data_IF_072476391142
#
_entry.id   IF_072476391142
#
_cell.length_a   1.000
_cell.length_b   1.000
_cell.length_c   1.000
_cell.angle_alpha   90.00
_cell.angle_beta   90.00
_cell.angle_gamma   90.00
#
_symmetry.space_group_name_H-M   'P 1'
#
loop_
_entity.id
_entity.type
_entity.pdbx_description
1 polymer ?
#
# COMPACT_ATOMS: atom_id res chain seq x y z
N UNK A 1 11.43 -19.27 -10.95
CA UNK A 1 10.32 -18.00 -10.87
C UNK A 1 11.14 -17.44 -11.73
N UNK A 2 12.04 -16.22 -11.99
CA UNK A 2 12.89 -15.09 -13.07
C UNK A 2 12.20 -15.46 -14.52
N UNK A 3 12.72 -16.56 -14.86
CA UNK A 3 11.86 -17.14 -16.34
C UNK A 3 10.23 -16.83 -16.69
N UNK A 4 9.60 -17.78 -15.59
CA UNK A 4 8.49 -17.60 -15.69
C UNK A 4 7.98 -16.25 -15.48
N UNK A 5 8.46 -15.17 -14.50
CA UNK A 5 7.92 -13.62 -14.57
C UNK A 5 8.22 -13.40 -15.88
N UNK A 6 9.55 -13.22 -17.05
CA UNK A 6 9.79 -12.70 -17.86
C UNK A 6 8.83 -13.22 -19.36
N UNK A 7 8.31 -14.79 -19.05
CA UNK A 7 7.64 -15.72 -19.88
C UNK A 7 5.96 -15.02 -19.86
N UNK A 8 5.47 -14.53 -18.93
CA UNK A 8 3.98 -14.22 -18.03
C UNK A 8 3.67 -16.12 -17.74
N UNK A 9 4.26 -16.68 -17.18
CA UNK A 9 3.78 -18.12 -17.18
C UNK A 9 3.57 -18.00 -15.50
N UNK A 10 2.23 -17.41 -15.17
CA UNK A 10 2.10 -17.05 -13.74
C UNK A 10 1.38 -18.91 -13.17
N UNK A 11 0.36 -19.41 -13.93
CA UNK A 11 -0.18 -20.61 -13.78
C UNK A 11 0.97 -22.10 -13.44
N UNK A 12 2.03 -22.35 -14.35
CA UNK A 12 2.71 -22.51 -14.28
C UNK A 12 3.66 -22.25 -13.08
N UNK A 13 4.18 -20.86 -13.13
CA UNK A 13 4.17 -20.19 -11.70
C UNK A 13 3.89 -21.27 -10.18
N UNK A 14 2.74 -20.70 -9.98
CA UNK A 14 2.16 -21.28 -9.23
C UNK A 14 1.99 -22.54 -8.91
N UNK A 15 1.94 -23.61 -10.20
CA UNK A 15 2.18 -25.06 -10.08
C UNK A 15 3.79 -25.55 -9.35
N UNK A 16 4.56 -24.41 -10.20
CA UNK A 16 6.23 -24.82 -9.57
C UNK A 16 6.55 -25.15 -8.28
N UNK A 17 5.65 -23.89 -7.39
CA UNK A 17 6.04 -23.19 -5.79
C UNK A 17 4.92 -24.50 -4.98
N UNK A 18 4.06 -24.82 -5.50
CA UNK A 18 3.16 -25.80 -5.25
C UNK A 18 3.71 -28.00 -5.00
N UNK A 19 4.58 -27.61 -5.84
CA UNK A 19 4.93 -28.88 -6.40
C UNK A 19 5.86 -29.57 -5.12
N UNK A 20 5.63 -31.00 -4.58
CA UNK A 20 6.43 -31.17 -3.30
C UNK A 20 7.54 -32.04 -3.78
N UNK A 21 7.94 -32.54 -5.06
CA UNK A 21 9.20 -32.87 -5.80
C UNK A 21 9.99 -31.79 -5.55
N UNK A 22 10.21 -30.40 -5.48
CA UNK A 22 10.05 -29.25 -5.81
C UNK A 22 10.42 -28.38 -4.58
N UNK A 23 10.13 -28.94 -3.35
CA UNK A 23 10.33 -28.29 -2.12
C UNK A 23 12.18 -28.05 -1.61
N UNK A 24 11.95 -27.07 -0.96
CA UNK A 24 13.17 -26.15 -0.95
C UNK A 24 14.16 -26.09 -2.26
N UNK A 25 13.47 -26.38 -3.40
CA UNK A 25 14.24 -25.86 -4.52
C UNK A 25 14.02 -23.92 -4.47
N UNK A 26 12.85 -23.49 -4.60
CA UNK A 26 12.62 -22.20 -4.19
C UNK A 26 12.51 -21.65 -2.44
N UNK A 27 13.86 -21.70 -2.15
CA UNK A 27 14.15 -21.68 -0.67
C UNK A 27 13.96 -20.35 -0.66
N UNK A 28 14.84 -19.41 -0.98
CA UNK A 28 14.77 -17.73 -1.13
C UNK A 28 13.00 -17.46 -1.35
N UNK A 29 12.61 -16.51 -0.28
CA UNK A 29 11.86 -15.32 -0.02
C UNK A 29 11.94 -14.59 -1.61
N UNK A 30 12.97 -14.07 -2.52
CA UNK A 30 12.71 -13.82 -3.38
C UNK A 30 11.92 -14.70 -4.62
N UNK A 31 11.96 -15.77 -4.75
CA UNK A 31 11.28 -16.77 -5.39
C UNK A 31 9.64 -16.14 -5.64
N UNK A 32 8.82 -16.58 -4.21
CA UNK A 32 7.36 -15.93 -3.29
C UNK A 32 6.97 -14.46 -3.98
N UNK A 33 8.70 -13.63 -3.44
CA UNK A 33 7.81 -11.89 -3.88
C UNK A 33 7.85 -12.11 -5.12
N UNK A 34 8.50 -12.71 -6.36
CA UNK A 34 8.56 -12.38 -7.94
C UNK A 34 7.16 -12.82 -8.49
N UNK A 35 6.58 -14.18 -8.04
CA UNK A 35 5.62 -14.79 -8.11
C UNK A 35 4.14 -13.81 -7.41
N UNK A 36 4.07 -14.04 -6.38
CA UNK A 36 3.47 -12.99 -5.71
C UNK A 36 3.06 -11.51 -6.60
N UNK A 37 3.97 -10.92 -6.85
CA UNK A 37 4.42 -9.45 -7.30
C UNK A 37 3.51 -9.35 -9.11
N UNK A 38 3.59 -10.74 -9.59
CA UNK A 38 3.27 -10.93 -10.65
C UNK A 38 1.87 -11.34 -10.94
N UNK A 39 1.20 -12.03 -9.62
CA UNK A 39 0.30 -12.28 -9.75
C UNK A 39 -1.12 -11.32 -9.04
N UNK A 40 -0.66 -10.07 -8.56
CA UNK A 40 -0.84 -9.01 -7.75
C UNK A 40 -0.87 -8.44 -9.14
N UNK A 41 0.01 -7.87 -9.95
CA UNK A 41 0.09 -7.05 -11.14
C UNK A 41 -1.27 -7.46 -11.88
N UNK A 42 -1.42 -8.65 -12.44
CA UNK A 42 -2.35 -8.96 -13.64
C UNK A 42 -3.50 -9.10 -12.54
N UNK A 43 -3.91 -8.95 -11.15
CA UNK A 43 -5.22 -8.88 -10.43
C UNK A 43 -5.66 -10.72 -10.16
N UNK A 44 -4.72 -11.17 -10.24
CA UNK A 44 -4.96 -12.88 -9.54
C UNK A 44 -4.23 -12.50 -8.10
N UNK A 45 -5.11 -12.24 -7.33
CA UNK A 45 -5.40 -11.80 -5.83
C UNK A 45 -5.31 -12.92 -5.05
N UNK A 46 -5.94 -13.71 -5.63
CA UNK A 46 -6.48 -15.33 -4.65
C UNK A 46 -5.88 -16.10 -5.12
N UNK A 47 -5.17 -16.03 -6.13
CA UNK A 47 -3.89 -17.07 -6.34
C UNK A 47 -2.48 -16.71 -5.77
N UNK A 48 -2.75 -14.78 -5.39
CA UNK A 48 -1.25 -14.30 -4.72
C UNK A 48 -1.27 -14.81 -3.32
N UNK A 49 -2.72 -14.76 -2.88
CA UNK A 49 -2.90 -14.92 -1.27
C UNK A 49 -2.40 -16.54 -1.06
N UNK A 50 -2.51 -17.60 -1.89
CA UNK A 50 -2.42 -18.59 -1.83
C UNK A 50 -0.54 -19.07 -2.11
N UNK A 51 -0.22 -18.21 -2.35
CA UNK A 51 1.40 -18.49 -2.56
C UNK A 51 2.00 -17.56 -1.02
N UNK A 52 1.41 -16.35 -0.82
CA UNK A 52 1.66 -16.17 0.51
C UNK A 52 1.58 -17.07 1.61
N UNK A 53 0.73 -17.81 1.82
CA UNK A 53 0.18 -19.61 2.58
C UNK A 53 1.13 -20.59 2.39
N UNK A 54 1.74 -20.79 1.14
CA UNK A 54 2.49 -21.59 0.68
C UNK A 54 3.98 -21.50 1.47
N UNK A 55 4.42 -19.96 0.99
CA UNK A 55 5.53 -19.08 1.62
C UNK A 55 5.58 -19.88 3.20
N UNK A 56 4.18 -19.20 4.08
CA UNK A 56 4.17 -19.45 5.11
C UNK A 56 4.47 -20.93 5.55
N UNK A 57 4.04 -22.09 5.07
CA UNK A 57 3.74 -23.61 5.60
C UNK A 57 5.14 -24.31 4.91
N UNK A 58 6.18 -23.49 4.22
CA UNK A 58 7.65 -23.47 3.97
C UNK A 58 8.39 -23.23 4.65
N UNK A 59 8.05 -22.36 5.93
CA UNK A 59 8.65 -21.88 6.99
C UNK A 59 9.39 -21.02 6.38
N UNK A 60 9.26 -19.99 5.49
CA UNK A 60 10.05 -19.19 4.63
C UNK A 60 9.87 -17.90 5.17
N UNK A 61 10.67 -17.01 5.77
CA UNK A 61 10.46 -16.30 6.55
C UNK A 61 9.93 -14.43 5.93
N UNK A 62 9.07 -14.06 5.70
CA UNK A 62 8.52 -12.67 5.49
C UNK A 62 9.64 -11.95 5.77
N UNK A 63 10.12 -11.27 4.58
CA UNK A 63 10.87 -9.72 4.80
C UNK A 63 9.64 -8.54 4.85
N UNK A 64 10.07 -7.65 4.83
CA UNK A 64 9.20 -5.92 4.78
C UNK A 64 8.57 -6.04 3.33
N UNK A 65 9.26 -6.42 2.76
CA UNK A 65 8.25 -5.84 0.77
C UNK A 65 7.63 -7.25 0.98
N UNK A 66 8.14 -8.75 1.77
CA UNK A 66 6.67 -9.59 1.92
C UNK A 66 5.60 -9.00 2.15
N UNK A 67 5.61 -8.64 3.43
CA UNK A 67 4.43 -7.95 4.23
C UNK A 67 3.51 -7.15 3.60
N UNK A 68 4.54 -5.86 3.20
CA UNK A 68 3.72 -4.96 2.23
C UNK A 68 2.65 -5.65 1.44
N UNK A 69 3.63 -6.49 0.64
CA UNK A 69 2.50 -7.16 -0.42
C UNK A 69 1.39 -8.28 -0.10
N UNK A 70 1.54 -8.73 0.85
CA UNK A 70 0.34 -9.21 1.69
C UNK A 70 -0.58 -8.73 2.03
N UNK A 71 -0.44 -7.10 2.78
CA UNK A 71 -1.45 -6.53 2.69
C UNK A 71 -2.01 -5.38 2.07
N UNK A 72 -1.11 -5.08 1.16
CA UNK A 72 -1.59 -5.20 -0.20
C UNK A 72 -2.74 -5.85 -1.34
N UNK A 73 -2.59 -7.48 -1.08
CA UNK A 73 -3.41 -8.44 -1.70
C UNK A 73 -4.50 -8.34 -0.54
N UNK A 74 -4.56 -8.32 0.50
CA UNK A 74 -5.32 -8.63 1.47
C UNK A 74 -6.61 -7.68 0.69
N UNK A 75 -6.02 -6.06 0.98
CA UNK A 75 -7.01 -4.92 0.77
C UNK A 75 -7.63 -4.77 -0.63
N UNK A 76 -7.08 -5.72 -1.76
CA UNK A 76 -7.22 -6.02 -3.12
C UNK A 76 -8.73 -7.45 -3.26
N UNK A 77 -8.39 -8.31 -2.21
CA UNK A 77 -9.33 -8.84 -2.19
C UNK A 77 -10.72 -8.64 -1.42
N UNK A 78 -10.72 -7.44 -0.72
CA UNK A 78 -11.68 -7.02 -0.45
C UNK A 78 -12.89 -8.00 0.96
N UNK A 79 -11.96 -9.12 1.09
CA UNK A 79 -13.29 -10.08 1.90
C UNK A 79 -13.04 -9.92 2.90
N UNK A 80 -13.98 -10.54 4.12
CA UNK A 80 -14.33 -10.58 5.34
C UNK A 80 -12.98 -11.56 5.65
N UNK A 81 -12.97 -12.87 5.28
CA UNK A 81 -11.66 -13.75 5.56
C UNK A 81 -10.10 -12.82 4.99
N UNK A 82 -10.14 -12.23 3.82
CA UNK A 82 -9.02 -11.79 3.76
C UNK A 82 -8.48 -10.39 4.75
N UNK A 83 -9.54 -9.99 5.20
CA UNK A 83 -9.19 -9.17 6.74
C UNK A 83 -8.90 -9.47 7.93
N UNK A 84 -9.69 -11.12 8.14
CA UNK A 84 -9.20 -11.80 9.65
C UNK A 84 -7.95 -12.24 9.15
N UNK A 85 -7.02 -12.67 7.54
CA UNK A 85 -5.88 -12.76 7.75
C UNK A 85 -5.11 -11.90 7.87
N UNK A 86 -5.12 -10.44 7.91
CA UNK A 86 -4.71 -9.47 7.20
C UNK A 86 -4.41 -9.12 9.04
N UNK A 87 -5.28 -9.29 9.74
CA UNK A 87 -4.88 -9.09 11.01
C UNK A 87 -4.14 -9.96 11.67
N UNK A 88 -4.16 -11.62 11.53
CA UNK A 88 -3.56 -12.12 11.84
C UNK A 88 -2.47 -12.14 11.84
N UNK A 89 -1.81 -11.76 10.17
CA UNK A 89 -0.54 -11.28 10.01
C UNK A 89 0.26 -9.77 10.92
N UNK A 90 -0.67 -9.17 10.87
CA UNK A 90 0.14 -7.76 12.07
C UNK A 90 -0.04 -8.46 12.86
N UNK A 91 -0.43 -9.40 13.84
CA UNK A 91 -0.26 -9.65 15.86
C UNK A 91 0.66 -10.83 15.67
N UNK A 92 1.13 -11.39 14.66
CA UNK A 92 2.11 -12.60 14.16
C UNK A 92 3.02 -12.17 14.09
N UNK A 93 3.26 -10.90 13.10
CA UNK A 93 4.41 -10.21 12.66
C UNK A 93 5.07 -9.31 14.08
N UNK A 94 3.95 -8.56 15.10
CA UNK A 94 4.06 -7.82 16.44
C UNK A 94 4.94 -9.37 17.52
N UNK A 95 4.26 -9.99 17.91
CA UNK A 95 4.60 -11.10 18.72
C UNK A 95 5.84 -12.17 18.19
N UNK A 96 6.51 -11.51 16.57
CA UNK A 96 7.62 -12.18 16.47
C UNK A 96 9.01 -11.07 16.35
N UNK A 97 7.99 -9.75 16.81
CA UNK A 97 9.49 -8.72 16.66
C UNK A 97 9.78 -8.41 15.14
N UNK A 98 8.92 -8.41 14.12
CA UNK A 98 8.91 -8.29 12.75
C UNK A 98 8.78 -7.04 12.48
N UNK A 99 9.63 -5.84 12.16
CA UNK A 99 9.46 -4.70 11.33
C UNK A 99 8.74 -4.33 10.49
N UNK A 100 7.56 -4.50 10.81
CA UNK A 100 6.46 -4.25 9.50
C UNK A 100 6.78 -2.44 8.76
N UNK A 101 7.07 -2.29 7.74
CA UNK A 101 6.67 -0.98 7.03
C UNK A 101 5.31 -0.03 7.54
N UNK A 102 5.62 0.94 7.45
CA UNK A 102 4.27 2.05 7.88
C UNK A 102 3.36 2.05 6.70
N UNK A 103 3.69 1.80 5.81
CA UNK A 103 2.88 1.54 4.79
C UNK A 103 1.59 -0.01 4.78
N UNK A 104 2.06 -0.77 5.51
CA UNK A 104 1.78 -1.67 5.71
C UNK A 104 0.33 -1.24 6.76
N UNK A 105 0.75 -1.04 7.73
CA UNK A 105 -0.19 -0.26 8.72
C UNK A 105 -1.43 0.83 8.26
N UNK A 106 -0.81 1.56 7.10
CA UNK A 106 -2.34 2.39 6.07
C UNK A 106 -2.89 1.86 5.43
N UNK A 107 -2.49 0.31 4.83
CA UNK A 107 -3.37 -0.40 4.49
C UNK A 107 -4.37 -1.26 5.49
N UNK A 108 -3.81 -1.94 6.68
CA UNK A 108 -4.40 -2.27 7.54
C UNK A 108 -5.52 -1.35 7.80
N UNK A 109 -5.13 -0.24 8.36
CA UNK A 109 -5.99 1.12 8.94
C UNK A 109 -7.44 1.10 7.44
N UNK A 110 -7.14 1.43 6.10
CA UNK A 110 -7.71 1.35 5.17
C UNK A 110 -8.34 0.49 5.29
N UNK A 111 -8.19 -0.95 5.00
CA UNK A 111 -8.86 -2.31 5.16
C UNK A 111 -10.19 -2.19 6.07
N UNK A 112 -9.89 -1.93 7.09
CA UNK A 112 -10.43 -1.65 8.37
C UNK A 112 -11.74 -0.66 7.95
N UNK A 113 -11.23 0.32 8.17
CA UNK A 113 -12.73 1.46 7.73
C UNK A 113 -13.36 0.87 6.20
N UNK A 114 -13.10 0.54 5.37
CA UNK A 114 -13.54 -0.38 4.51
C UNK A 114 -14.80 -1.30 4.90
N UNK A 115 -14.31 -2.02 5.93
CA UNK A 115 -14.97 -2.99 6.43
C UNK A 115 -15.56 -3.03 7.90
N UNK A 116 -15.92 -1.26 7.42
CA UNK A 116 -16.58 -0.92 8.38
C UNK A 116 -16.46 -1.27 10.18
N UNK A 117 -14.67 -1.42 10.49
CA UNK A 117 -14.45 -1.94 11.91
C UNK A 117 -13.93 -0.56 12.35
N UNK A 118 -14.82 0.20 13.10
CA UNK A 118 -13.84 1.86 13.54
C UNK A 118 -12.75 1.34 14.66
N UNK A 119 -13.26 0.59 15.69
CA UNK A 119 -12.47 0.19 16.80
C UNK A 119 -11.04 -0.08 15.72
N UNK A 120 -10.90 -1.38 15.06
CA UNK A 120 -10.05 -2.14 14.80
C UNK A 120 -8.89 -0.84 13.93
N UNK A 121 -9.51 -0.04 13.13
CA UNK A 121 -9.40 1.46 12.29
C UNK A 121 -8.32 1.88 13.29
N UNK A 122 -8.76 2.66 14.17
CA UNK A 122 -8.66 3.32 15.41
C UNK A 122 -7.22 2.86 16.15
N UNK A 123 -7.12 1.39 16.68
CA UNK A 123 -6.63 0.66 17.01
C UNK A 123 -4.97 0.32 16.26
N UNK A 124 -4.89 0.37 14.84
CA UNK A 124 -4.08 0.46 13.53
C UNK A 124 -3.72 1.61 13.85
N UNK A 125 -4.49 2.92 13.90
CA UNK A 125 -4.07 4.22 13.67
C UNK A 125 -2.97 5.22 14.88
N UNK A 126 -3.65 4.39 16.07
CA UNK A 126 -2.76 4.49 16.69
C UNK A 126 -1.12 3.88 17.44
N UNK A 127 -0.90 3.08 16.26
CA UNK A 127 0.37 2.42 16.21
C UNK A 127 1.06 3.16 15.55
N UNK A 128 0.18 4.11 14.40
CA UNK A 128 0.96 5.27 13.33
C UNK A 128 1.51 6.37 13.97
N UNK A 129 2.63 6.79 13.97
CA UNK A 129 3.45 8.05 14.59
C UNK A 129 3.23 8.62 13.40
N UNK A 130 2.89 10.35 14.28
CA UNK A 130 1.96 11.49 13.34
C UNK A 130 3.27 11.68 12.61
N UNK A 131 2.89 12.09 11.00
CA UNK A 131 3.88 12.31 10.06
C UNK A 131 3.05 13.35 9.32
N UNK A 132 3.92 14.52 8.59
CA UNK A 132 3.43 15.46 7.82
C UNK A 132 2.88 14.55 6.58
N UNK A 133 2.51 13.45 6.64
CA UNK A 133 2.56 12.93 4.95
C UNK A 133 0.96 12.62 4.57
N UNK A 134 1.37 13.29 3.47
CA UNK A 134 -0.49 13.64 2.74
C UNK A 134 -1.27 12.40 3.20
N UNK A 135 -0.84 10.83 2.70
CA UNK A 135 -1.08 9.55 3.33
C UNK A 135 -1.74 9.80 4.62
N UNK A 136 -0.57 10.03 5.76
CA UNK A 136 -1.45 10.20 7.42
C UNK A 136 -2.61 11.17 7.30
N UNK A 137 -2.31 12.00 6.97
CA UNK A 137 -3.62 13.41 6.99
C UNK A 137 -5.09 12.74 6.11
N UNK A 138 -4.66 12.05 5.67
CA UNK A 138 -6.30 12.32 4.32
C UNK A 138 -6.67 10.47 5.18
N UNK A 139 -5.81 9.85 5.99
CA UNK A 139 -6.26 8.70 6.83
C UNK A 139 -7.22 9.39 8.34
N UNK A 140 -6.37 10.29 8.57
CA UNK A 140 -6.70 10.64 9.89
C UNK A 140 -8.25 11.05 9.85
N UNK A 141 -8.67 11.60 8.54
CA UNK A 141 -9.92 12.41 8.52
C UNK A 141 -10.50 11.34 8.20
N UNK A 142 -10.29 10.51 7.70
CA UNK A 142 -11.29 8.90 7.37
C UNK A 142 -11.40 8.54 8.51
N UNK A 143 -10.33 8.25 9.75
CA UNK A 143 -10.67 7.52 11.27
C UNK A 143 -11.51 8.22 11.88
N UNK A 144 -11.13 9.79 12.00
CA UNK A 144 -12.11 10.85 12.71
C UNK A 144 -13.47 10.96 12.11
N UNK A 145 -13.82 10.81 10.82
CA UNK A 145 -14.95 10.70 10.01
C UNK A 145 -16.01 9.17 10.51
N UNK A 146 -15.09 8.33 10.47
CA UNK A 146 -15.55 6.95 11.06
C UNK A 146 -16.27 7.02 12.51
N UNK A 147 -15.59 7.77 12.73
CA UNK A 147 -15.28 7.84 14.48
C UNK A 147 -16.64 8.47 14.97
N UNK A 148 -17.22 9.49 13.69
CA UNK A 148 -18.17 10.42 14.68
C UNK A 148 -17.66 11.51 15.01
N UNK A 149 -16.31 12.41 15.02
CA UNK A 149 -15.94 13.00 15.49
C UNK A 149 -15.82 14.35 14.46
N UNK A 150 -17.09 14.83 14.26
CA UNK A 150 -17.01 15.70 13.10
C UNK A 150 -15.85 17.24 13.47
N UNK A 151 -16.35 17.46 14.75
CA UNK A 151 -15.80 18.45 15.49
C UNK A 151 -14.12 18.71 15.08
N UNK A 152 -13.45 17.34 15.39
CA UNK A 152 -12.10 17.56 15.34
C UNK A 152 -11.47 17.73 13.68
N UNK A 153 -12.49 17.21 12.89
CA UNK A 153 -11.96 17.15 11.24
C UNK A 153 -12.30 18.62 11.33
N UNK A 154 -13.12 19.46 11.66
CA UNK A 154 -13.04 20.43 11.02
C UNK A 154 -11.61 21.29 11.70
N UNK A 155 -11.47 20.95 13.41
CA UNK A 155 -10.44 21.84 14.30
C UNK A 155 -8.87 21.14 12.94
N UNK A 156 -9.29 19.71 12.42
CA UNK A 156 -7.61 19.54 11.75
C UNK A 156 -7.54 19.87 10.32
N UNK A 157 -8.58 20.13 9.42
CA UNK A 157 -8.88 21.28 8.31
C UNK A 157 -8.34 22.44 8.82
N UNK A 158 -8.74 23.39 9.90
CA UNK A 158 -8.88 24.27 10.41
C UNK A 158 -7.28 25.11 9.86
N UNK A 159 -6.94 24.02 11.27
CA UNK A 159 -5.03 24.41 11.13
C UNK A 159 -4.29 23.68 9.90
N UNK A 160 -4.48 23.07 9.37
CA UNK A 160 -4.03 22.82 7.72
C UNK A 160 -4.35 23.90 7.09
N UNK A 161 -5.40 25.01 7.04
CA UNK A 161 -5.35 26.22 6.08
C UNK A 161 -4.34 26.85 7.19
N UNK A 162 -4.49 27.16 8.27
CA UNK A 162 -3.62 28.45 9.09
C UNK A 162 -1.88 27.88 8.88
N UNK A 163 -1.77 26.44 9.13
CA UNK A 163 0.08 26.38 8.47
C UNK A 163 0.46 26.64 6.98
N UNK A 164 -0.37 27.36 5.88
CA UNK A 164 -0.03 27.63 4.26
C UNK A 164 0.53 28.76 4.67
N UNK A 165 0.31 29.65 5.48
CA UNK A 165 1.61 31.11 5.54
C UNK A 165 3.11 30.82 5.03
N UNK A 166 3.49 30.01 5.26
CA UNK A 166 5.02 29.35 4.90
C UNK A 166 5.28 28.65 3.47
N UNK A 167 6.05 29.72 2.31
CA UNK A 167 5.97 28.89 1.04
C UNK A 167 6.93 27.82 0.70
N UNK A 168 8.33 27.76 2.13
CA UNK A 168 9.13 26.93 2.27
C UNK A 168 8.68 25.17 3.24
N UNK A 169 7.19 25.25 3.52
CA UNK A 169 7.26 24.04 3.96
C UNK A 169 6.09 23.10 2.95
N UNK A 170 6.24 22.06 2.96
CA UNK A 170 4.99 21.33 2.01
C UNK A 170 3.95 21.36 2.76
N UNK A 171 3.30 21.94 1.65
CA UNK A 171 1.31 22.11 2.20
C UNK A 171 0.94 20.95 2.36
N UNK A 172 0.12 20.83 3.34
CA UNK A 172 -0.85 19.45 3.80
C UNK A 172 -1.98 19.32 2.54
N UNK A 173 -1.56 18.62 1.56
CA UNK A 173 -2.91 18.06 1.12
C UNK A 173 -4.13 16.90 0.89
N UNK A 174 -5.50 17.31 1.04
CA UNK A 174 -5.92 16.42 0.76
C UNK A 174 -6.88 15.54 -0.29
N UNK A 175 -7.19 14.55 -0.49
CA UNK A 175 -7.56 14.00 -1.48
C UNK A 175 -9.40 14.44 -1.58
N UNK A 176 -9.67 15.32 -2.87
CA UNK A 176 -11.20 15.06 -3.26
C UNK A 176 -12.25 14.21 -2.63
N UNK A 177 -11.66 13.09 -3.02
CA UNK A 177 -12.57 11.84 -2.47
C UNK A 177 -12.73 12.06 -1.02
N UNK A 178 -12.07 12.39 -0.30
CA UNK A 178 -12.25 11.93 1.58
C UNK A 178 -12.59 13.55 1.76
N UNK A 179 -12.54 14.53 1.24
CA UNK A 179 -13.11 15.66 1.49
C UNK A 179 -14.88 15.74 0.72
N UNK A 180 -15.15 14.84 -0.40
CA UNK A 180 -16.68 14.28 -0.89
C UNK A 180 -17.33 14.05 0.48
N UNK A 181 -16.57 12.46 1.06
CA UNK A 181 -17.23 12.01 2.00
C UNK A 181 -17.27 12.56 3.49
N UNK A 182 -16.60 13.73 3.67
CA UNK A 182 -16.81 14.25 4.71
C UNK A 182 -18.35 15.44 4.57
N UNK A 183 -18.25 15.88 3.23
CA UNK A 183 -19.21 16.77 3.24
C UNK A 183 -20.35 15.81 3.28
N UNK A 184 -20.58 14.54 2.57
CA UNK A 184 -22.23 13.83 2.95
C UNK A 184 -22.39 13.64 3.68
N UNK A 185 -21.29 13.19 4.81
CA UNK A 185 -21.64 12.92 6.39
C UNK A 185 -22.08 13.75 7.09
N UNK A 186 -21.63 15.06 6.91
CA UNK A 186 -21.90 16.85 7.24
C UNK A 186 -23.23 17.37 6.98
N UNK A 187 -23.55 16.62 6.31
CA UNK A 187 -25.09 17.20 5.54
C UNK A 187 -26.05 16.95 6.41
N UNK A 188 -25.72 16.65 7.63
CA UNK A 188 -26.89 16.23 8.62
C UNK A 188 -26.62 17.48 9.53
N UNK A 189 -25.74 18.10 10.03
CA UNK A 189 -25.67 19.64 10.48
C UNK A 189 -25.13 20.67 9.35
N UNK A 190 -26.45 21.84 9.48
CA UNK A 190 -26.33 22.77 8.24
C UNK A 190 -24.96 23.47 9.31
N UNK A 191 -24.51 24.06 10.50
CA UNK A 191 -23.46 24.70 10.78
C UNK A 191 -22.64 24.50 10.44
N UNK A 192 -22.41 23.08 10.80
CA UNK A 192 -20.98 22.59 10.25
C UNK A 192 -20.62 22.26 8.70
N UNK A 193 -21.63 22.13 7.94
CA UNK A 193 -21.56 21.95 6.52
C UNK A 193 -21.27 23.01 5.91
N UNK A 194 -21.96 24.90 6.72
CA UNK A 194 -21.65 25.72 6.14
C UNK A 194 -19.95 26.60 6.80
N UNK A 195 -19.41 25.62 7.62
CA UNK A 195 -17.89 26.25 8.09
C UNK A 195 -16.93 25.16 6.90
N UNK A 196 -17.53 23.79 6.72
CA UNK A 196 -16.59 22.92 5.85
C UNK A 196 -16.48 23.28 4.63
N UNK A 197 -17.81 24.26 4.07
CA UNK A 197 -18.01 25.11 2.83
C UNK A 197 -16.81 25.77 2.98
N UNK A 198 -16.70 26.99 3.76
CA UNK A 198 -15.50 27.97 3.58
C UNK A 198 -14.26 27.64 4.21
N UNK A 199 -14.00 26.23 4.26
CA UNK A 199 -12.74 25.74 4.72
C UNK A 199 -12.21 25.44 2.94
N UNK A 200 -13.20 24.85 2.08
CA UNK A 200 -12.99 23.70 1.24
C UNK A 200 -12.80 24.77 0.56
N UNK A 201 -13.54 26.10 0.07
CA UNK A 201 -13.09 27.47 -0.78
C UNK A 201 -11.29 27.66 -0.55
N UNK A 202 -11.20 27.85 0.80
CA UNK A 202 -9.80 27.98 1.35
C UNK A 202 -9.11 26.87 0.82
N UNK A 203 -9.26 25.80 0.63
CA UNK A 203 -8.20 24.84 0.38
C UNK A 203 -8.00 24.59 -1.01
N UNK A 204 -8.93 24.85 -1.77
CA UNK A 204 -9.10 25.21 -2.82
C UNK A 204 -8.45 25.99 -3.59
N UNK A 205 -8.40 27.06 -3.07
CA UNK A 205 -7.83 28.14 -3.27
C UNK A 205 -6.48 28.52 -3.25
N UNK A 206 -5.63 27.63 -2.12
CA UNK A 206 -4.32 27.59 -1.92
C UNK A 206 -3.89 26.41 -2.42
N UNK A 207 -4.53 25.47 -3.46
CA UNK A 207 -4.30 24.51 -4.24
C UNK A 207 -3.76 23.04 -3.83
N UNK A 208 -4.42 23.04 -2.06
CA UNK A 208 -4.09 21.83 -1.21
C UNK A 208 -5.19 20.89 -1.72
N UNK A 209 -5.91 20.97 -2.21
CA UNK A 209 -6.90 19.64 -3.10
C UNK A 209 -5.94 18.97 -4.47
N UNK A 210 -6.46 17.78 -3.67
CA UNK A 210 -5.61 16.50 -5.19
C UNK A 210 -6.56 15.80 -5.55
N UNK A 211 -6.10 14.88 -7.03
CA UNK A 211 -7.30 14.31 -7.74
C UNK A 211 -6.52 12.54 -7.29
N UNK A 212 -5.80 12.46 -6.53
CA UNK A 212 -5.28 11.44 -6.13
C UNK A 212 -6.21 11.04 -4.96
N UNK A 213 -6.66 9.24 -5.33
CA UNK A 213 -7.63 8.93 -4.65
C UNK A 213 -6.79 8.09 -3.05
N UNK A 214 -7.79 7.46 -2.08
CA UNK A 214 -6.91 6.94 -1.30
C UNK A 214 -5.75 5.83 -1.74
N UNK A 215 -6.69 4.84 -2.42
CA UNK A 215 -6.31 3.24 -2.91
C UNK A 215 -4.83 4.03 -3.77
N UNK A 216 -5.01 4.86 -4.56
CA UNK A 216 -3.66 5.67 -5.36
C UNK A 216 -2.58 6.24 -4.43
N UNK A 217 -2.93 6.59 -3.47
CA UNK A 217 -1.99 6.97 -3.13
C UNK A 217 -1.45 6.02 -1.68
N UNK A 218 -2.28 4.93 -1.28
CA UNK A 218 -1.62 3.86 -0.94
C UNK A 218 -0.76 2.99 -1.76
N UNK A 219 -1.15 3.04 -3.02
CA UNK A 219 -0.16 2.11 -4.37
C UNK A 219 1.08 2.65 -4.44
N UNK A 220 1.49 4.23 -4.16
CA UNK A 220 2.13 5.29 -4.74
C UNK A 220 3.84 4.55 -4.68
N UNK A 221 4.54 4.09 -5.12
CA UNK A 221 5.52 4.10 -4.83
C UNK A 221 6.33 5.12 -4.43
N UNK A 222 7.44 5.30 -3.31
CA UNK A 222 8.48 6.84 -3.16
C UNK A 222 9.28 6.92 -4.02
N UNK A 223 9.30 8.24 -4.21
CA UNK A 223 10.26 8.52 -5.36
C UNK A 223 11.40 8.27 -5.72
N UNK A 224 12.12 7.54 -4.02
CA UNK A 224 13.36 7.18 -3.76
C UNK A 224 13.75 6.15 -4.64
N UNK A 225 12.43 5.25 -4.53
CA UNK A 225 12.73 3.57 -5.15
C UNK A 225 12.49 3.67 -6.79
N UNK A 226 11.65 4.48 -6.98
CA UNK A 226 11.41 5.04 -8.60
C UNK A 226 12.81 5.20 -9.20
N UNK A 227 13.92 5.66 -8.78
CA UNK A 227 14.78 6.48 -9.43
C UNK A 227 16.04 5.06 -9.13
N UNK A 228 15.74 4.28 -8.28
CA UNK A 228 16.39 2.92 -8.01
C UNK A 228 15.87 1.73 -9.24
N UNK A 229 14.48 1.61 -9.19
CA UNK A 229 14.10 0.97 -10.16
C UNK A 229 14.20 1.17 -11.55
N UNK A 230 14.19 2.92 -11.92
CA UNK A 230 14.87 3.54 -13.43
C UNK A 230 16.62 2.83 -13.43
N UNK A 231 17.63 3.15 -12.30
CA UNK A 231 18.40 2.44 -12.78
C UNK A 231 18.93 1.01 -12.67
N UNK A 232 17.81 0.21 -12.04
CA UNK A 232 18.19 -1.37 -12.68
C UNK A 232 17.64 -1.89 -13.93
N UNK A 233 16.40 -1.24 -14.45
CA UNK A 233 16.00 -1.13 -16.11
C UNK A 233 17.10 -0.84 -16.96
N UNK A 234 17.85 0.21 -16.61
CA UNK A 234 19.07 0.66 -16.95
C UNK A 234 20.08 -0.45 -17.43
N UNK A 235 20.27 -0.95 -16.05
CA UNK A 235 21.77 -2.16 -15.93
C UNK A 235 21.28 -3.16 -16.22
N UNK A 236 20.09 -3.52 -16.23
CA UNK A 236 18.85 -4.71 -17.31
C UNK A 236 19.30 -4.77 -19.39
N UNK A 237 19.19 -3.75 -19.34
CA UNK A 237 19.08 -3.20 -20.56
C UNK A 237 20.70 -3.21 -20.93
N UNK A 238 21.70 -2.47 -20.34
CA UNK A 238 22.67 -2.80 -20.44
C UNK A 238 23.79 -4.04 -20.69
N UNK A 239 23.01 -5.28 -19.88
CA UNK A 239 23.32 -6.87 -20.08
C UNK A 239 22.47 -6.96 -21.22
N UNK A 240 21.38 -6.46 -21.68
CA UNK A 240 20.93 -7.30 -23.12
C UNK A 240 21.43 -6.57 -24.40
N UNK A 241 22.26 -5.31 -24.26
CA UNK A 241 23.20 -5.18 -24.89
C UNK A 241 24.35 -5.52 -25.24
N UNK A 242 24.81 -6.06 -24.33
CA UNK A 242 26.57 -7.06 -24.18
C UNK A 242 26.19 -7.74 -25.33
N UNK A 243 26.45 -8.43 -26.42
CA UNK A 243 26.88 -9.02 -27.11
C UNK A 243 27.16 -10.32 -26.33
N UNK A 244 26.65 -11.69 -26.59
CA UNK A 244 26.95 -12.71 -26.09
C UNK A 244 28.20 -12.89 -26.29
N UNK A 245 29.04 -13.59 -25.80
CA UNK A 245 30.76 -13.76 -25.74
C UNK A 245 30.98 -15.03 -26.50
N UNK A 246 29.96 -15.70 -26.48
CA UNK A 246 30.38 -17.16 -27.83
C UNK A 246 30.30 -16.55 -29.36
N UNK A 247 30.31 -15.48 -29.60
CA UNK A 247 31.01 -15.14 -31.14
C UNK A 247 32.54 -15.08 -31.35
N UNK A 248 33.28 -15.13 -30.23
CA UNK A 248 34.65 -15.35 -30.22
C UNK A 248 35.16 -16.31 -30.35
N UNK A 249 34.99 -17.74 -30.23
CA UNK A 249 35.45 -18.58 -29.76
C UNK A 249 35.12 -20.02 -31.06
N UNK A 250 34.76 -19.42 -32.58
CA UNK A 250 34.46 -20.12 -33.68
C UNK A 250 35.39 -19.67 -34.71
N UNK A 251 36.87 -19.31 -34.94
CA UNK A 251 37.75 -18.92 -35.69
C UNK A 251 39.31 -18.98 -35.48
N UNK A 252 39.27 -20.19 -35.27
CA UNK A 252 40.57 -20.69 -35.94
C UNK A 252 40.63 -22.07 -36.10
#
# INVERSE_FOLDING_TARGET
MRLCYELDLETTAVELIKDQNLRGFFSESTSFHILMTMLFKKGHYENALEVLMEMKKQGIPFNKETYLLAFAICYKLDSLESCKISAKLLEEAQLKGDTLPLRAFYFAVAFALKQNDVAQAQFYYSQIMKTENKLYNNISVLVQLKSGSLEEIIKTLEAAVEVDTSPFVKKIEFSEQVLATVREKTEENPVLSAKLGDIYTRLQASGQITTCTLDDMLFQVPSSEKNRAKLLKQKQLGYQAAKPLHSNLLLE
#
